data_IF_294943955147
#
_entry.id   IF_294943955147
#
_cell.length_a   1.000
_cell.length_b   1.000
_cell.length_c   1.000
_cell.angle_alpha   90.00
_cell.angle_beta   90.00
_cell.angle_gamma   90.00
#
_symmetry.space_group_name_H-M   'P 1'
#
loop_
_entity.id
_entity.type
_entity.pdbx_description
1 polymer ?
#
# COMPACT_ATOMS: atom_id res chain seq x y z
N UNK A 1 9.44 2.06 13.62
CA UNK A 1 9.78 1.00 14.59
C UNK A 1 10.99 1.01 15.83
N UNK A 2 10.62 1.32 16.84
CA UNK A 2 11.70 1.51 17.62
C UNK A 2 12.90 0.18 17.75
N UNK A 3 13.99 0.74 17.87
CA UNK A 3 15.16 -0.34 18.45
C UNK A 3 14.63 -0.91 19.98
N UNK A 4 15.27 -1.72 20.83
CA UNK A 4 14.88 -2.48 21.92
C UNK A 4 15.04 -1.16 23.31
N UNK A 5 15.51 -0.21 22.60
CA UNK A 5 16.18 1.17 23.37
C UNK A 5 15.04 2.61 23.35
N UNK A 6 13.82 2.18 22.43
CA UNK A 6 13.18 3.56 22.22
C UNK A 6 13.71 4.14 21.53
N UNK A 7 14.98 4.11 20.67
CA UNK A 7 15.61 5.24 19.62
C UNK A 7 14.95 4.66 18.22
N UNK A 8 15.00 6.11 17.81
CA UNK A 8 14.74 6.78 15.98
C UNK A 8 16.15 6.88 15.74
N UNK A 9 16.30 6.07 13.88
CA UNK A 9 17.20 6.83 13.29
C UNK A 9 17.20 8.16 12.65
N UNK A 10 18.19 8.79 12.99
CA UNK A 10 17.65 9.81 12.30
C UNK A 10 18.39 10.14 10.53
N UNK A 11 17.25 9.84 9.74
CA UNK A 11 17.89 9.84 8.36
C UNK A 11 18.17 10.93 7.59
N UNK A 12 18.27 12.31 8.31
CA UNK A 12 18.81 13.24 7.55
C UNK A 12 20.23 13.20 8.05
N UNK A 13 20.58 13.31 9.18
CA UNK A 13 21.90 13.30 9.95
C UNK A 13 22.77 12.32 9.12
N UNK A 14 21.93 10.89 9.29
CA UNK A 14 22.58 9.37 8.15
C UNK A 14 22.72 10.22 6.30
N UNK A 15 21.85 10.24 6.20
CA UNK A 15 22.47 10.73 4.40
C UNK A 15 23.21 11.80 4.32
N UNK A 16 23.32 12.52 5.55
CA UNK A 16 24.76 14.01 5.39
C UNK A 16 26.03 13.05 5.73
N UNK A 17 25.90 12.00 5.59
CA UNK A 17 27.46 11.52 6.17
C UNK A 17 27.57 10.90 4.79
N UNK A 18 26.76 10.51 4.12
CA UNK A 18 27.18 9.48 2.72
C UNK A 18 28.28 10.46 1.64
N UNK A 19 28.59 9.70 1.11
CA UNK A 19 29.82 10.09 0.03
C UNK A 19 28.32 11.13 -1.57
N UNK A 20 28.78 12.13 -1.93
CA UNK A 20 27.66 12.66 -2.95
C UNK A 20 27.03 11.37 -4.36
N UNK A 21 28.07 10.52 -4.14
CA UNK A 21 27.43 9.68 -5.78
C UNK A 21 27.31 7.85 -5.08
N UNK A 22 26.85 7.78 -3.97
CA UNK A 22 26.04 7.05 -3.04
C UNK A 22 24.59 6.67 -3.23
N UNK A 23 24.53 5.31 -3.48
CA UNK A 23 23.44 5.01 -3.43
C UNK A 23 22.82 4.38 -2.35
N UNK A 24 21.57 4.27 -1.75
CA UNK A 24 20.94 3.54 -0.95
C UNK A 24 20.04 2.73 -1.10
N UNK A 25 19.96 1.67 -0.60
CA UNK A 25 19.05 0.65 -0.46
C UNK A 25 18.34 0.21 1.14
N UNK A 26 16.90 0.32 0.91
CA UNK A 26 16.27 0.42 2.01
C UNK A 26 15.24 -0.81 2.06
N UNK A 27 14.98 -1.42 3.14
CA UNK A 27 13.49 -1.98 3.54
C UNK A 27 13.31 -1.80 4.83
N UNK A 28 11.73 -1.84 4.59
CA UNK A 28 10.70 -1.53 5.77
C UNK A 28 9.25 -1.49 5.56
N UNK A 29 8.55 -0.68 6.89
CA UNK A 29 7.77 -0.20 6.57
C UNK A 29 6.98 0.69 5.49
N UNK A 30 5.97 1.01 5.25
CA UNK A 30 5.98 2.34 4.23
C UNK A 30 5.81 3.51 4.80
N UNK A 31 5.85 3.75 5.68
CA UNK A 31 6.10 4.79 6.58
C UNK A 31 7.44 4.97 7.33
N UNK A 32 8.28 4.28 7.36
CA UNK A 32 9.81 4.76 7.26
C UNK A 32 10.27 4.47 5.86
N UNK A 33 10.20 4.01 4.65
CA UNK A 33 10.01 4.50 3.67
C UNK A 33 9.92 5.66 3.05
N UNK A 34 8.58 6.06 3.51
CA UNK A 34 8.36 7.75 2.80
C UNK A 34 8.95 8.84 3.79
N UNK A 35 9.33 8.44 4.73
CA UNK A 35 10.05 9.24 5.23
C UNK A 35 11.88 9.51 5.06
N UNK A 36 12.20 8.00 4.35
CA UNK A 36 13.64 8.17 3.99
C UNK A 36 13.09 8.92 2.63
N UNK A 37 12.54 8.48 1.74
CA UNK A 37 12.04 9.20 0.72
C UNK A 37 12.46 10.64 0.64
N UNK A 38 11.81 11.00 1.89
CA UNK A 38 11.81 12.52 1.82
C UNK A 38 12.99 12.97 2.50
N UNK A 39 13.54 13.11 3.18
CA UNK A 39 14.74 13.27 3.49
C UNK A 39 15.72 13.12 2.80
N UNK A 40 15.91 11.65 1.47
CA UNK A 40 16.52 12.36 0.60
C UNK A 40 16.61 13.01 -0.27
N UNK A 41 15.39 13.43 -0.51
CA UNK A 41 15.41 14.83 -1.02
C UNK A 41 15.58 15.83 -1.22
N UNK A 42 15.17 16.00 0.31
CA UNK A 42 15.47 17.27 0.82
C UNK A 42 16.96 17.20 1.18
N UNK A 43 17.66 16.33 0.86
CA UNK A 43 19.70 16.44 1.22
C UNK A 43 19.93 16.81 -0.51
N UNK A 44 19.13 17.02 -1.41
CA UNK A 44 19.36 17.19 -2.75
C UNK A 44 19.71 15.86 -3.50
N UNK A 45 19.57 14.77 -3.22
CA UNK A 45 19.98 13.04 -3.54
C UNK A 45 19.35 13.57 -4.81
N UNK A 46 19.84 12.33 -5.82
CA UNK A 46 18.76 12.19 -6.55
C UNK A 46 18.01 10.86 -6.54
N UNK A 47 16.60 10.73 -7.16
CA UNK A 47 15.90 9.55 -6.61
C UNK A 47 16.36 8.71 -7.41
N UNK A 48 16.57 8.42 -8.14
CA UNK A 48 17.33 7.47 -8.92
C UNK A 48 18.77 6.69 -7.93
N UNK A 49 19.20 6.98 -7.20
CA UNK A 49 19.80 6.36 -6.26
C UNK A 49 19.45 5.76 -5.16
N UNK A 50 17.92 6.07 -4.35
CA UNK A 50 17.12 5.37 -3.95
C UNK A 50 16.30 4.34 -4.24
N UNK A 51 17.14 3.29 -4.03
CA UNK A 51 16.53 1.95 -4.02
C UNK A 51 15.73 1.58 -2.88
N UNK A 52 14.44 0.95 -2.99
CA UNK A 52 13.48 0.68 -1.81
C UNK A 52 12.46 -0.61 -2.15
N UNK A 53 12.83 -1.39 -1.28
CA UNK A 53 11.36 -2.89 -0.92
C UNK A 53 10.40 -2.94 0.11
N UNK A 54 9.13 -2.55 -0.33
CA UNK A 54 8.55 -2.62 1.00
C UNK A 54 8.10 -3.87 1.91
N UNK A 55 9.06 -4.38 3.29
CA UNK A 55 8.24 -5.35 3.76
C UNK A 55 7.22 -4.99 4.80
N UNK A 56 6.46 -6.30 4.51
CA UNK A 56 5.51 -6.40 5.16
C UNK A 56 4.46 -5.28 5.08
N UNK A 57 3.07 -5.85 5.41
CA UNK A 57 1.55 -5.37 5.41
C UNK A 57 1.70 -4.19 6.36
N UNK A 58 2.28 -2.69 6.29
CA UNK A 58 1.91 -2.08 7.51
C UNK A 58 2.06 -0.42 5.81
N UNK A 59 0.50 -0.02 6.57
CA UNK A 59 0.14 0.80 5.63
C UNK A 59 0.36 2.03 7.00
N UNK A 60 -0.28 3.91 6.28
CA UNK A 60 -0.44 4.66 7.32
C UNK A 60 -1.15 4.52 8.18
N UNK A 61 -2.26 3.79 8.15
CA UNK A 61 -3.28 3.62 9.34
C UNK A 61 -3.16 1.61 9.92
N UNK A 62 -3.81 2.28 10.98
CA UNK A 62 -4.04 0.80 11.48
C UNK A 62 -5.21 -0.20 11.00
N UNK A 63 -4.72 -1.32 10.61
CA UNK A 63 -5.56 -2.14 10.01
C UNK A 63 -6.66 -2.84 10.45
N UNK A 64 -8.12 -1.61 9.94
CA UNK A 64 -9.64 -2.12 10.73
C UNK A 64 -10.33 -2.90 9.59
N UNK A 65 -11.22 -3.70 10.24
CA UNK A 65 -12.06 -4.36 9.57
C UNK A 65 -12.83 -4.07 8.62
N UNK A 66 -13.40 -4.26 7.03
CA UNK A 66 -14.27 -3.37 6.69
C UNK A 66 -15.54 -4.25 5.72
N UNK A 67 -15.74 -4.18 4.98
CA UNK A 67 -16.86 -4.89 4.61
C UNK A 67 -17.00 -4.35 2.62
N UNK A 68 -17.24 -5.38 1.49
CA UNK A 68 -17.13 -4.86 0.27
C UNK A 68 -17.98 -5.30 -0.70
N UNK A 69 -19.44 -4.62 -1.10
CA UNK A 69 -19.91 -5.17 -2.03
C UNK A 69 -19.64 -5.57 -3.63
N UNK A 70 -19.50 -6.29 -4.22
CA UNK A 70 -19.08 -6.62 -5.88
C UNK A 70 -20.10 -6.10 -6.94
N UNK A 71 -20.01 -5.07 -7.44
CA UNK A 71 -20.64 -4.77 -8.21
C UNK A 71 -20.91 -5.57 -9.55
N UNK A 72 -22.52 -5.84 -9.65
CA UNK A 72 -23.45 -7.00 -10.37
C UNK A 72 -23.16 -8.31 -9.75
N UNK A 73 -22.95 -8.57 -8.34
CA UNK A 73 -22.90 -9.34 -7.60
C UNK A 73 -23.75 -9.66 -6.24
N UNK A 74 -24.78 -10.31 -6.17
CA UNK A 74 -25.13 -9.87 -4.79
C UNK A 74 -24.59 -10.69 -3.56
N UNK A 75 -23.23 -10.16 -3.57
CA UNK A 75 -22.17 -11.05 -2.34
C UNK A 75 -21.56 -9.46 -1.81
N UNK A 76 -21.79 -9.56 -0.14
CA UNK A 76 -20.78 -8.97 0.05
C UNK A 76 -19.65 -9.90 0.99
N UNK A 77 -17.96 -9.26 0.96
CA UNK A 77 -17.45 -9.78 1.57
C UNK A 77 -16.64 -8.83 2.93
N UNK A 78 -16.73 -9.83 4.05
CA UNK A 78 -16.09 -8.79 4.90
C UNK A 78 -14.36 -9.37 4.74
N UNK A 79 -13.88 -8.45 5.25
CA UNK A 79 -12.29 -7.89 5.35
C UNK A 79 -12.19 -8.11 6.79
N UNK A 80 -11.15 -8.50 7.16
CA UNK A 80 -10.56 -8.87 8.77
C UNK A 80 -9.31 -7.74 8.64
N UNK A 81 -9.49 -7.80 10.04
CA UNK A 81 -7.81 -6.86 10.17
C UNK A 81 -7.03 -7.50 9.72
N UNK A 82 -7.06 -8.83 10.07
CA UNK A 82 -5.88 -9.55 9.64
C UNK A 82 -5.38 -10.41 7.91
N UNK A 83 -6.43 -9.81 7.53
CA UNK A 83 -6.56 -10.42 5.95
C UNK A 83 -6.45 -9.26 4.89
N UNK A 84 -5.77 -9.17 3.60
CA UNK A 84 -5.89 -8.81 2.69
C UNK A 84 -7.03 -8.26 2.11
N UNK A 85 -7.79 -7.67 1.18
CA UNK A 85 -9.06 -7.94 0.55
C UNK A 85 -8.91 -8.73 -0.48
N UNK A 86 -7.94 -8.93 -1.25
CA UNK A 86 -7.55 -10.09 -2.39
C UNK A 86 -7.91 -11.35 -1.20
N UNK A 87 -7.17 -11.81 -0.56
CA UNK A 87 -7.83 -12.95 0.05
C UNK A 87 -8.55 -13.70 0.39
N UNK A 88 -9.84 -12.50 1.12
CA UNK A 88 -11.44 -12.38 1.19
C UNK A 88 -12.04 -12.57 0.19
N UNK A 89 -11.64 -12.08 -0.90
CA UNK A 89 -12.01 -12.10 -1.93
C UNK A 89 -12.11 -13.43 -2.53
N UNK A 90 -10.71 -13.67 -2.51
CA UNK A 90 -10.81 -15.37 -3.24
C UNK A 90 -11.55 -16.36 -1.86
N UNK A 91 -11.22 -16.28 -0.99
CA UNK A 91 -11.93 -17.11 -0.03
C UNK A 91 -13.64 -17.06 -0.39
N UNK A 92 -14.13 -15.84 -0.27
CA UNK A 92 -15.60 -15.83 -0.99
C UNK A 92 -15.88 -16.64 -2.38
N UNK A 93 -15.06 -16.98 -2.94
CA UNK A 93 -15.14 -17.69 -4.37
C UNK A 93 -15.40 -15.95 -5.53
N UNK A 94 -14.90 -15.11 -5.41
CA UNK A 94 -14.82 -14.00 -5.82
C UNK A 94 -12.97 -14.45 -7.02
N UNK A 95 -13.72 -14.89 -8.06
CA UNK A 95 -12.29 -14.69 -9.05
C UNK A 95 -11.46 -13.51 -9.72
N UNK A 96 -10.14 -13.75 -9.30
CA UNK A 96 -9.54 -12.06 -9.22
C UNK A 96 -7.88 -12.55 -9.97
N UNK A 97 -7.24 -11.59 -10.81
CA UNK A 97 -6.07 -11.86 -11.53
C UNK A 97 -5.39 -11.16 -10.79
N UNK A 98 -4.30 -11.67 -10.21
CA UNK A 98 -3.06 -11.22 -9.41
C UNK A 98 -1.79 -12.26 -9.33
N UNK A 99 -0.43 -11.83 -8.98
CA UNK A 99 0.51 -12.02 -9.57
C UNK A 99 1.20 -12.44 -8.12
N UNK A 100 1.90 -10.81 -7.88
CA UNK A 100 3.34 -10.37 -7.39
C UNK A 100 2.79 -10.36 -5.42
N UNK A 101 1.48 -9.58 -4.99
CA UNK A 101 1.01 -10.20 -3.92
C UNK A 101 1.60 -8.63 -2.95
N UNK A 102 2.60 -7.83 -3.83
CA UNK A 102 3.35 -6.53 -3.14
C UNK A 102 2.98 -5.45 -3.61
N UNK A 103 1.93 -5.51 -4.30
CA UNK A 103 1.43 -4.13 -4.85
C UNK A 103 2.20 -3.31 -6.03
N UNK A 104 3.06 -4.22 -6.77
CA UNK A 104 4.29 -3.34 -7.46
C UNK A 104 3.40 -3.99 -9.09
N UNK A 105 2.79 -5.36 -9.19
CA UNK A 105 2.22 -5.47 -10.66
C UNK A 105 0.88 -4.37 -10.92
N UNK A 106 0.04 -4.25 -10.04
CA UNK A 106 -1.29 -3.72 -10.67
C UNK A 106 -2.18 -4.88 -11.16
N UNK A 107 -2.12 -5.67 -11.31
CA UNK A 107 -3.00 -7.35 -11.80
C UNK A 107 -3.90 -7.31 -10.52
N UNK A 108 -3.87 -7.24 -9.61
CA UNK A 108 -5.42 -7.48 -8.33
C UNK A 108 -5.93 -6.01 -8.52
N UNK A 109 -6.04 -5.02 -9.43
CA UNK A 109 -6.02 -3.82 -8.95
C UNK A 109 -8.40 -3.52 -9.51
N UNK A 110 -8.72 -3.22 -8.27
CA UNK A 110 -9.98 -3.03 -8.00
C UNK A 110 -10.75 -1.78 -8.34
N UNK A 111 -11.87 -1.49 -8.72
CA UNK A 111 -12.16 0.13 -8.84
C UNK A 111 -13.21 0.07 -7.90
N UNK A 112 -13.02 1.09 -7.19
CA UNK A 112 -13.98 1.55 -6.01
C UNK A 112 -14.62 2.65 -6.20
N UNK A 113 -16.18 2.37 -6.00
CA UNK A 113 -17.04 3.33 -7.15
C UNK A 113 -18.00 3.85 -5.75
N UNK A 114 -17.85 3.10 -4.44
CA UNK A 114 -18.47 4.09 -3.40
C UNK A 114 -17.90 3.69 -2.40
N UNK A 115 -17.85 4.19 -1.58
CA UNK A 115 -16.84 3.80 0.19
C UNK A 115 -17.09 4.87 0.77
N UNK A 116 -17.04 4.74 2.45
CA UNK A 116 -17.35 5.32 3.48
C UNK A 116 -16.34 6.05 4.14
N UNK A 117 -15.10 5.16 3.76
CA UNK A 117 -14.01 5.78 4.26
C UNK A 117 -13.13 6.39 3.01
N UNK A 118 -11.79 6.30 3.61
CA UNK A 118 -10.61 6.18 2.97
C UNK A 118 -10.26 5.21 1.73
N UNK A 119 -9.15 5.49 1.14
CA UNK A 119 -8.20 4.14 0.48
C UNK A 119 -7.12 4.22 1.39
N UNK A 120 -6.73 3.45 1.95
CA UNK A 120 -5.15 3.09 2.03
C UNK A 120 -4.27 2.48 1.29
N UNK A 121 -3.94 3.46 0.85
CA UNK A 121 -3.26 3.07 -0.27
C UNK A 121 -1.45 2.46 -0.17
N UNK A 122 -1.56 1.14 0.11
CA UNK A 122 0.12 0.52 0.57
C UNK A 122 0.31 -0.32 -1.07
N UNK A 123 0.13 -0.14 -2.08
CA UNK A 123 0.95 -0.14 -3.45
C UNK A 123 2.27 0.78 -3.68
N UNK A 124 3.09 0.01 -4.41
CA UNK A 124 4.29 0.82 -4.94
C UNK A 124 3.49 1.30 -6.63
N UNK A 125 2.29 0.41 -7.39
CA UNK A 125 2.43 0.38 -8.42
C UNK A 125 1.42 2.14 -8.79
N UNK A 126 0.52 2.63 -8.39
CA UNK A 126 -0.12 3.91 -8.54
C UNK A 126 0.94 5.06 -8.32
N UNK A 127 0.76 5.85 -9.53
CA UNK A 127 1.60 7.32 -9.19
C UNK A 127 0.73 8.12 -7.78
N UNK A 128 0.93 8.63 -7.55
CA UNK A 128 0.38 10.12 -6.33
C UNK A 128 -0.28 10.24 -6.91
N UNK A 129 -0.81 10.91 -8.29
CA UNK A 129 -1.47 11.27 -8.80
C UNK A 129 -2.87 10.53 -8.97
N UNK A 130 -2.36 9.25 -9.20
CA UNK A 130 -3.44 8.15 -9.74
C UNK A 130 -3.90 7.62 -8.50
N UNK A 131 -3.23 7.87 -7.06
CA UNK A 131 -3.80 7.29 -5.90
C UNK A 131 -4.25 8.39 -5.04
N UNK A 132 -4.41 10.41 -5.23
CA UNK A 132 -5.23 11.26 -5.51
C UNK A 132 -6.79 10.88 -5.78
N UNK A 133 -6.70 10.73 -7.21
CA UNK A 133 -7.56 9.80 -7.66
C UNK A 133 -9.14 9.36 -6.49
N UNK A 134 -8.59 8.24 -6.10
CA UNK A 134 -9.17 7.63 -4.46
C UNK A 134 -10.44 6.85 -5.25
N UNK A 135 -10.23 6.22 -6.29
CA UNK A 135 -11.18 5.75 -7.40
C UNK A 135 -10.50 3.73 -7.51
N UNK A 136 -9.22 3.75 -6.96
CA UNK A 136 -9.09 2.12 -7.39
C UNK A 136 -8.13 1.95 -6.12
N UNK A 137 -7.66 0.41 -6.09
CA UNK A 137 -7.12 0.03 -5.14
C UNK A 137 -5.97 -1.23 -5.57
N UNK A 138 -5.18 -1.64 -5.11
CA UNK A 138 -4.43 -2.94 -5.27
C UNK A 138 -4.84 -3.95 -4.37
N UNK A 139 -5.97 -4.79 -4.29
CA UNK A 139 -6.58 -5.49 -3.47
C UNK A 139 -6.15 -6.80 -2.41
N UNK A 140 -4.77 -6.40 -3.35
CA UNK A 140 -3.23 -7.18 -2.02
C UNK A 140 -2.63 -7.27 -1.33
N UNK A 141 -2.92 -5.40 -0.85
CA UNK A 141 -1.54 -4.80 0.21
C UNK A 141 -2.78 -3.53 0.27
N UNK A 142 -3.42 -2.82 -0.29
CA UNK A 142 -4.47 -2.09 0.20
C UNK A 142 -5.95 -1.82 1.15
N UNK A 143 -6.10 -1.00 1.87
CA UNK A 143 -7.22 -1.14 2.50
C UNK A 143 -8.25 0.19 2.55
N UNK A 144 -9.51 -0.16 2.81
CA UNK A 144 -9.80 1.01 3.21
C UNK A 144 -9.88 1.46 5.17
N UNK A 145 -9.70 2.36 5.02
CA UNK A 145 -9.43 3.34 6.65
C UNK A 145 -10.64 2.29 7.56
N UNK A 146 -12.23 2.30 6.92
CA UNK A 146 -12.93 1.68 7.69
C UNK A 146 -14.27 1.71 7.21
N UNK A 147 -15.41 1.29 7.66
CA UNK A 147 -16.91 1.05 7.37
C UNK A 147 -16.83 0.14 5.64
N UNK A 148 -17.67 0.72 4.51
CA UNK A 148 -17.90 -0.19 3.29
C UNK A 148 -17.62 0.70 2.58
N UNK A 149 -17.07 -0.63 1.46
CA UNK A 149 -17.01 -0.04 -0.31
C UNK A 149 -17.82 -0.68 -0.85
N UNK A 150 -18.26 -0.38 -1.91
CA UNK A 150 -18.57 -0.93 -3.58
C UNK A 150 -17.90 -1.21 -4.29
N UNK A 151 -17.45 -2.86 -5.06
CA UNK A 151 -16.14 -2.30 -6.09
C UNK A 151 -16.42 -3.16 -7.17
N UNK A 152 -16.09 -2.40 -8.16
CA UNK A 152 -15.80 -3.41 -9.58
C UNK A 152 -13.96 -4.20 -9.90
N UNK A 153 -14.57 -5.58 -9.85
CA UNK A 153 -13.24 -6.68 -9.92
C UNK A 153 -12.69 -6.36 -11.36
N UNK A 154 -13.59 -5.74 -12.79
CA UNK A 154 -13.10 -5.64 -13.68
C UNK A 154 -13.19 -7.22 -14.32
N UNK A 155 -13.07 -8.43 -13.78
CA UNK A 155 -12.90 -9.49 -14.57
C UNK A 155 -14.82 -10.03 -15.05
N UNK A 156 -14.57 -10.29 -16.17
CA UNK A 156 -15.92 -11.00 -16.70
C UNK A 156 -15.49 -12.54 -16.98
N UNK A 157 -15.02 -13.41 -16.14
CA UNK A 157 -15.08 -14.73 -16.10
C UNK A 157 -16.36 -15.56 -15.97
#
# INVERSE_FOLDING_TARGET
RHNSAGEHIDLAAEFARLPDDAECYLCGPIGMLEAAKSAWVEAGRPVSRLRYEVFGDSGLFAEKSFSVDILNRDITVPVRSDQTLLDALLGAGVDMIYDCQRGECGLCAVKVLEKDGEIDHRDVFFSAEEKAENHRMCACVSRLTEGHAVIDIGFRG
#
